data_IF_826430985831
#
_entry.id   IF_826430985831
#
_cell.length_a   1.000
_cell.length_b   1.000
_cell.length_c   1.000
_cell.angle_alpha   90.00
_cell.angle_beta   90.00
_cell.angle_gamma   90.00
#
_symmetry.space_group_name_H-M   'P 1'
#
loop_
_entity.id
_entity.type
_entity.pdbx_description
1 polymer ?
#
# COMPACT_ATOMS: atom_id res chain seq x y z
N UNK A 1 0.14 -12.65 -23.15
CA UNK A 1 0.27 -12.86 -24.52
C UNK A 1 1.44 -12.98 -25.46
N UNK A 2 2.25 -12.43 -24.85
CA UNK A 2 4.14 -13.04 -25.39
C UNK A 2 4.16 -14.04 -25.42
N UNK A 3 3.52 -14.97 -24.49
CA UNK A 3 4.36 -16.05 -23.81
C UNK A 3 3.52 -17.91 -24.26
N UNK A 4 3.90 -18.51 -25.37
CA UNK A 4 3.17 -19.25 -26.15
C UNK A 4 2.16 -20.82 -24.79
N UNK A 5 3.33 -20.38 -23.79
CA UNK A 5 3.23 -21.77 -22.82
C UNK A 5 2.21 -21.00 -21.94
N UNK A 6 1.62 -19.63 -21.57
CA UNK A 6 0.62 -19.35 -20.59
C UNK A 6 -0.63 -20.03 -20.29
N UNK A 7 -0.74 -20.91 -19.77
CA UNK A 7 -2.27 -21.73 -19.48
C UNK A 7 -3.28 -20.79 -18.81
N UNK A 8 -4.46 -20.78 -18.57
CA UNK A 8 -5.28 -20.99 -18.27
C UNK A 8 -5.39 -21.11 -16.72
N UNK A 9 -5.20 -22.25 -16.44
CA UNK A 9 -4.89 -22.63 -14.76
C UNK A 9 -3.55 -21.75 -14.36
N UNK A 10 -2.58 -21.27 -15.13
CA UNK A 10 -1.24 -20.18 -14.03
C UNK A 10 -1.75 -19.34 -14.35
N UNK A 11 -2.81 -18.73 -14.93
CA UNK A 11 -3.29 -17.34 -14.83
C UNK A 11 -3.97 -17.31 -13.59
N UNK A 12 -5.05 -17.88 -13.21
CA UNK A 12 -6.13 -17.91 -12.20
C UNK A 12 -5.14 -18.55 -11.12
N UNK A 13 -3.95 -19.26 -10.94
CA UNK A 13 -3.43 -19.44 -9.86
C UNK A 13 -2.73 -18.62 -9.55
N UNK A 14 -2.34 -17.87 -10.44
CA UNK A 14 -1.47 -15.96 -10.32
C UNK A 14 -2.95 -15.12 -9.65
N UNK A 15 -3.89 -14.77 -10.31
CA UNK A 15 -4.54 -14.56 -9.64
C UNK A 15 -4.93 -14.25 -7.77
N UNK A 16 -5.37 -15.77 -7.66
CA UNK A 16 -5.87 -16.34 -6.75
C UNK A 16 -4.59 -15.77 -5.93
N UNK A 17 -3.05 -16.52 -5.77
CA UNK A 17 -1.92 -16.17 -4.88
C UNK A 17 -1.77 -14.80 -5.13
N UNK A 18 -1.73 -13.96 -6.20
CA UNK A 18 -0.95 -12.62 -5.72
C UNK A 18 -2.49 -11.86 -5.28
N UNK A 19 -3.75 -12.14 -4.83
CA UNK A 19 -4.55 -11.42 -4.49
C UNK A 19 -4.88 -11.36 -3.25
N UNK A 20 -4.29 -13.12 -2.74
CA UNK A 20 -4.54 -13.86 -1.37
C UNK A 20 -2.74 -12.95 -0.76
N UNK A 21 -1.49 -12.84 -1.64
CA UNK A 21 -0.84 -12.27 -1.16
C UNK A 21 -0.90 -10.86 -0.31
N UNK A 22 -1.39 -9.97 -1.36
CA UNK A 22 -1.19 -8.94 -1.21
C UNK A 22 -3.08 -8.80 -0.02
N UNK A 23 -3.84 -9.45 -0.17
CA UNK A 23 -4.29 -8.91 1.13
C UNK A 23 -3.57 -9.59 2.23
N UNK A 24 -3.14 -9.93 2.50
CA UNK A 24 -2.53 -10.95 3.71
C UNK A 24 -1.57 -9.81 4.32
N UNK A 25 -0.81 -9.26 3.18
CA UNK A 25 0.36 -8.46 3.57
C UNK A 25 -0.30 -7.26 3.51
N UNK A 26 -1.61 -6.73 3.23
CA UNK A 26 -2.21 -5.29 3.50
C UNK A 26 -2.93 -5.52 4.90
N UNK A 27 -2.86 -6.65 5.56
CA UNK A 27 -3.70 -7.19 7.19
C UNK A 27 -2.45 -6.95 8.06
N UNK A 28 -0.95 -7.49 7.82
CA UNK A 28 0.20 -7.24 8.63
C UNK A 28 0.77 -6.17 8.17
N UNK A 29 0.58 -5.29 7.86
CA UNK A 29 1.27 -4.06 7.47
C UNK A 29 1.05 -2.54 7.74
N UNK A 30 1.78 -1.94 7.78
CA UNK A 30 1.35 -0.57 8.69
C UNK A 30 -0.05 0.19 8.21
N UNK A 31 -0.54 -0.09 6.85
CA UNK A 31 -1.71 0.30 6.48
C UNK A 31 -3.07 -0.09 7.19
N UNK A 32 -2.86 -0.88 8.44
CA UNK A 32 -4.01 -1.61 9.24
C UNK A 32 -3.77 -0.42 10.72
N UNK A 33 -4.81 -0.04 10.76
CA UNK A 33 -4.55 0.89 12.23
C UNK A 33 -4.36 -0.44 13.28
N UNK A 34 -2.99 -0.08 14.46
CA UNK A 34 -2.16 -0.62 15.45
C UNK A 34 -2.21 0.44 16.68
N UNK A 35 -3.08 0.59 17.48
CA UNK A 35 -3.68 1.01 18.38
C UNK A 35 -2.68 1.25 19.04
N UNK A 36 -1.49 0.16 19.69
CA UNK A 36 -1.00 0.71 20.41
C UNK A 36 0.06 1.53 20.15
N UNK A 37 0.96 1.27 18.57
CA UNK A 37 1.53 2.33 17.71
C UNK A 37 1.17 3.75 17.87
N UNK A 38 -0.15 3.68 16.97
CA UNK A 38 -0.84 5.14 17.57
C UNK A 38 -0.86 5.86 18.63
N UNK A 39 -0.92 5.39 19.74
CA UNK A 39 -0.65 5.43 20.91
C UNK A 39 0.38 6.10 21.61
N UNK A 40 1.57 4.97 21.28
CA UNK A 40 3.07 5.42 21.62
C UNK A 40 3.27 6.92 20.39
N UNK A 41 2.80 6.49 19.02
CA UNK A 41 3.42 8.05 18.51
C UNK A 41 2.66 9.37 18.39
N UNK A 42 1.19 9.53 19.24
CA UNK A 42 0.75 10.83 19.50
C UNK A 42 1.39 10.74 21.00
N UNK A 43 1.84 10.24 22.10
CA UNK A 43 2.48 10.01 22.90
C UNK A 43 3.93 11.16 22.67
N UNK A 44 4.69 10.63 21.99
CA UNK A 44 6.12 11.36 21.48
C UNK A 44 5.45 12.89 21.25
N UNK A 45 4.50 12.67 20.41
CA UNK A 45 4.35 14.27 20.10
C UNK A 45 3.96 15.45 21.28
N UNK A 46 2.95 14.71 22.20
CA UNK A 46 2.54 15.26 23.45
C UNK A 46 3.79 15.42 24.28
N UNK A 47 4.53 14.90 24.67
CA UNK A 47 6.26 14.91 25.65
C UNK A 47 7.10 15.81 24.84
N UNK A 48 6.83 16.16 23.65
CA UNK A 48 7.57 16.87 22.64
C UNK A 48 6.53 18.64 22.71
N UNK A 49 5.53 18.33 23.07
CA UNK A 49 4.99 19.91 22.44
C UNK A 49 5.27 20.56 23.15
N UNK A 50 5.51 20.88 24.49
CA UNK A 50 5.86 22.14 25.24
C UNK A 50 7.10 22.19 25.09
N UNK A 51 8.10 21.87 24.79
CA UNK A 51 9.52 22.11 24.92
C UNK A 51 9.50 22.71 23.17
N UNK A 52 8.74 22.18 22.12
CA UNK A 52 8.57 22.94 20.90
C UNK A 52 7.67 24.17 21.25
N UNK A 53 6.82 24.19 22.13
CA UNK A 53 6.04 25.34 21.76
C UNK A 53 6.79 26.57 23.01
N UNK A 54 7.49 26.22 23.65
CA UNK A 54 8.43 27.07 24.32
C UNK A 54 9.56 27.62 23.48
N UNK A 55 9.97 27.28 22.86
CA UNK A 55 11.42 27.43 21.41
C UNK A 55 10.70 28.14 20.59
N UNK A 56 9.64 27.99 20.24
CA UNK A 56 8.52 28.85 19.43
C UNK A 56 8.09 29.94 19.65
N UNK A 57 7.80 30.55 20.88
CA UNK A 57 6.95 31.30 21.93
C UNK A 57 8.61 32.49 22.17
N UNK A 58 9.62 31.86 22.41
CA UNK A 58 11.03 32.62 22.05
C UNK A 58 11.24 33.53 20.87
N UNK A 59 10.89 32.55 19.76
CA UNK A 59 11.12 32.84 18.47
C UNK A 59 10.47 34.43 18.25
N UNK A 60 9.25 33.81 18.32
CA UNK A 60 8.17 34.81 18.10
C UNK A 60 8.62 36.20 18.71
N UNK A 61 9.24 36.09 19.90
CA UNK A 61 9.72 37.81 20.47
C UNK A 61 11.20 37.97 20.01
N UNK A 62 11.70 37.64 18.75
CA UNK A 62 13.06 38.23 18.02
C UNK A 62 12.87 39.10 17.23
N UNK A 63 13.31 40.20 17.36
CA UNK A 63 13.09 41.68 16.26
C UNK A 63 13.52 40.80 14.72
N UNK A 64 13.85 39.71 14.24
CA UNK A 64 14.13 39.29 13.44
C UNK A 64 12.60 38.88 12.65
N UNK A 65 12.32 39.51 11.87
CA UNK A 65 11.01 39.39 10.90
C UNK A 65 11.34 37.81 10.53
N UNK A 66 12.04 37.47 9.75
CA UNK A 66 11.83 36.16 8.95
C UNK A 66 12.05 35.09 10.15
N UNK A 67 12.67 35.52 11.57
CA UNK A 67 12.59 34.23 12.17
C UNK A 67 11.21 34.32 12.94
N UNK A 68 10.59 35.27 12.76
CA UNK A 68 8.94 35.85 13.35
C UNK A 68 8.28 35.02 12.52
N UNK A 69 8.00 35.18 10.91
CA UNK A 69 7.23 34.27 10.24
C UNK A 69 7.54 32.87 10.66
N UNK A 70 8.83 32.23 10.16
CA UNK A 70 9.29 30.79 10.47
C UNK A 70 8.56 30.38 12.08
N UNK A 71 8.55 30.93 12.55
CA UNK A 71 8.01 30.76 14.15
C UNK A 71 6.56 30.63 14.08
N UNK A 72 5.49 31.70 13.30
CA UNK A 72 4.51 31.15 12.72
C UNK A 72 4.19 30.08 12.31
N UNK A 73 4.49 30.21 11.27
CA UNK A 73 4.38 28.72 10.39
C UNK A 73 4.37 27.32 11.41
N UNK A 74 5.76 27.39 12.18
CA UNK A 74 6.30 26.28 12.83
C UNK A 74 5.11 26.06 14.09
N UNK A 75 4.20 27.08 14.37
CA UNK A 75 3.52 26.98 15.46
C UNK A 75 2.15 26.83 14.89
N UNK A 76 1.75 26.34 13.82
CA UNK A 76 0.45 26.70 13.41
C UNK A 76 0.36 24.76 12.60
N UNK A 77 1.89 24.40 12.40
CA UNK A 77 2.07 22.93 12.43
C UNK A 77 1.95 21.86 13.52
N UNK A 78 2.93 22.55 14.41
CA UNK A 78 2.32 22.31 15.98
C UNK A 78 1.43 22.06 16.37
N UNK A 79 0.72 22.99 16.35
CA UNK A 79 -1.16 22.58 16.05
C UNK A 79 -1.58 21.81 15.84
N UNK A 80 -1.48 21.61 14.37
CA UNK A 80 -2.25 20.98 13.79
C UNK A 80 -1.61 19.42 14.06
N UNK A 81 -0.33 19.09 14.24
CA UNK A 81 -0.10 17.81 14.89
C UNK A 81 -0.34 17.52 15.91
N UNK A 82 -0.82 18.67 17.41
CA UNK A 82 -1.17 17.75 18.18
C UNK A 82 -2.72 17.69 18.01
N UNK A 83 -3.62 18.95 17.12
CA UNK A 83 -5.09 18.37 16.89
C UNK A 83 -4.97 16.79 16.21
N UNK A 84 -4.18 16.08 15.47
CA UNK A 84 -4.21 15.04 14.55
C UNK A 84 -3.82 14.32 16.07
N UNK A 85 -2.84 14.32 17.03
CA UNK A 85 -2.49 13.59 17.79
C UNK A 85 -3.60 12.77 18.57
N UNK A 86 -4.76 14.03 19.10
CA UNK A 86 -6.00 13.42 20.00
C UNK A 86 -6.58 13.00 18.72
N UNK A 87 -6.87 13.10 17.71
CA UNK A 87 -7.74 13.05 16.81
C UNK A 87 -7.44 11.05 16.10
N UNK A 88 -6.53 10.85 16.13
CA UNK A 88 -5.36 9.49 16.20
C UNK A 88 -5.86 8.76 17.57
N UNK A 89 -5.77 9.23 18.46
CA UNK A 89 -6.16 8.30 20.04
C UNK A 89 -7.43 7.83 20.03
N UNK A 90 -8.51 9.14 19.93
CA UNK A 90 -9.67 9.38 20.29
C UNK A 90 -10.24 7.47 19.36
N UNK A 91 -9.76 7.94 18.21
CA UNK A 91 -9.72 6.86 17.02
C UNK A 91 -9.86 4.94 17.38
N UNK A 92 -9.00 5.34 18.16
CA UNK A 92 -8.08 4.06 18.69
C UNK A 92 -8.67 3.77 20.25
N UNK A 93 -9.71 4.73 20.76
CA UNK A 93 -9.94 4.70 22.32
C UNK A 93 -10.56 3.06 22.46
N UNK A 94 -10.75 2.61 23.37
CA UNK A 94 -11.44 0.93 23.57
C UNK A 94 -10.88 0.10 23.00
N UNK A 95 -9.94 0.47 21.74
CA UNK A 95 -9.36 -0.82 21.07
C UNK A 95 -7.69 -0.49 21.77
N UNK A 96 -7.42 -1.88 21.97
CA UNK A 96 -6.09 -2.87 22.64
C UNK A 96 -5.45 -3.51 21.37
N UNK A 97 -6.02 -3.93 19.93
CA UNK A 97 -5.41 -4.87 19.35
C UNK A 97 -5.66 -4.19 17.98
N UNK A 98 -5.21 -4.96 16.66
CA UNK A 98 -5.48 -4.42 15.73
C UNK A 98 -6.80 -5.11 15.14
N UNK A 99 -6.92 -5.54 13.89
CA UNK A 99 -8.05 -6.22 13.54
C UNK A 99 -7.54 -7.70 13.27
N UNK A 100 -6.30 -7.80 13.36
CA UNK A 100 -5.96 -9.30 13.15
C UNK A 100 -5.41 -9.94 14.93
N UNK A 101 -5.31 -9.06 16.33
CA UNK A 101 -5.12 -9.15 17.12
C UNK A 101 -3.74 -8.68 17.36
N UNK A 102 -3.02 -8.32 16.66
CA UNK A 102 -1.58 -8.10 16.65
C UNK A 102 -1.30 -6.80 17.36
N UNK A 103 -0.47 -6.41 17.78
CA UNK A 103 0.10 -4.83 18.44
C UNK A 103 1.16 -4.24 17.93
N UNK A 104 1.74 -5.18 16.79
CA UNK A 104 3.00 -4.30 15.65
C UNK A 104 2.73 -4.59 14.51
N UNK A 105 2.72 -3.95 13.43
CA UNK A 105 2.73 -4.08 11.99
C UNK A 105 3.87 -5.22 11.84
N UNK A 106 3.86 -6.58 11.20
CA UNK A 106 5.08 -7.79 10.94
C UNK A 106 5.64 -7.13 10.24
N UNK A 107 5.53 -6.55 9.14
CA UNK A 107 6.35 -5.67 7.71
C UNK A 107 5.79 -4.05 8.17
N UNK A 108 7.23 -3.25 7.52
CA UNK A 108 7.10 -1.98 7.90
C UNK A 108 6.83 -1.44 6.54
N UNK A 109 7.07 -2.65 5.55
CA UNK A 109 6.34 -1.84 4.32
C UNK A 109 5.23 -1.30 4.03
N UNK A 110 5.05 0.30 3.34
CA UNK A 110 3.91 0.71 2.92
C UNK A 110 3.28 0.43 1.56
N UNK A 111 3.62 -0.27 0.91
CA UNK A 111 3.61 -0.64 -0.19
C UNK A 111 3.64 -1.96 -0.07
N UNK A 112 2.54 -3.14 0.03
CA UNK A 112 2.48 -4.53 -0.17
C UNK A 112 2.63 -4.74 -1.59
N UNK A 113 2.41 -4.09 -2.33
CA UNK A 113 2.16 -4.25 -4.37
C UNK A 113 3.96 -4.92 -4.69
N UNK A 114 4.41 -3.96 -3.80
CA UNK A 114 5.97 -4.57 -4.15
C UNK A 114 6.62 -5.91 -4.23
N UNK A 115 6.06 -6.57 -3.19
CA UNK A 115 6.22 -8.11 -2.90
C UNK A 115 5.14 -9.45 -3.75
N UNK A 116 3.64 -8.91 -3.71
CA UNK A 116 2.68 -9.14 -4.01
C UNK A 116 2.74 -9.24 -5.55
N UNK A 117 2.97 -8.28 -6.09
CA UNK A 117 3.35 -8.05 -7.98
C UNK A 117 4.40 -9.31 -8.43
N UNK A 118 5.22 -9.32 -7.86
CA UNK A 118 6.48 -10.61 -8.43
C UNK A 118 6.18 -11.85 -8.00
N UNK A 119 5.22 -12.20 -6.89
CA UNK A 119 4.52 -13.47 -6.74
C UNK A 119 3.83 -13.63 -7.20
N UNK A 120 2.71 -12.78 -7.77
CA UNK A 120 1.39 -13.36 -8.68
C UNK A 120 2.56 -13.42 -10.24
N UNK A 121 3.06 -12.89 -10.37
CA UNK A 121 3.78 -13.07 -11.54
C UNK A 121 4.61 -14.68 -11.96
N UNK A 122 5.12 -14.79 -10.69
CA UNK A 122 6.10 -16.08 -10.45
C UNK A 122 4.62 -17.35 -10.30
N UNK A 123 3.85 -17.08 -9.36
CA UNK A 123 2.46 -18.35 -9.45
C UNK A 123 1.91 -18.10 -10.87
N UNK A 124 1.97 -17.27 -11.69
CA UNK A 124 1.12 -17.19 -13.33
C UNK A 124 2.64 -18.27 -13.62
N UNK A 125 3.86 -17.95 -13.69
CA UNK A 125 4.82 -18.72 -14.50
C UNK A 125 4.95 -20.53 -14.11
N UNK A 126 5.13 -20.59 -12.65
CA UNK A 126 5.28 -22.11 -12.08
C UNK A 126 3.65 -22.68 -12.69
N UNK A 127 2.74 -21.83 -12.28
CA UNK A 127 1.07 -22.42 -12.28
C UNK A 127 1.07 -22.97 -13.91
N UNK A 128 1.44 -22.24 -14.84
CA UNK A 128 1.40 -22.33 -16.41
C UNK A 128 2.64 -23.56 -17.02
N UNK A 129 3.73 -23.75 -16.12
CA UNK A 129 4.60 -24.79 -16.18
C UNK A 129 3.86 -26.18 -15.96
N UNK A 130 3.12 -25.59 -14.97
CA UNK A 130 2.57 -27.49 -13.72
C UNK A 130 1.38 -27.41 -14.97
N UNK A 131 0.55 -26.44 -14.98
CA UNK A 131 -0.79 -26.65 -15.59
C UNK A 131 -0.76 -26.09 -17.38
N UNK A 132 -0.80 -27.55 -18.08
CA UNK A 132 -0.17 -27.10 -19.42
C UNK A 132 -1.32 -27.57 -20.36
N UNK A 133 -1.72 -26.50 -20.88
CA UNK A 133 -3.11 -26.57 -21.86
C UNK A 133 -2.98 -26.62 -23.45
N UNK A 134 -3.11 -27.47 -23.83
CA UNK A 134 -3.15 -28.04 -25.72
C UNK A 134 -3.72 -27.04 -25.98
N UNK A 135 -4.72 -26.64 -25.84
CA UNK A 135 -5.95 -25.98 -26.47
C UNK A 135 -5.44 -24.73 -26.61
N UNK A 136 -4.38 -23.81 -25.44
CA UNK A 136 -4.02 -22.28 -25.70
C UNK A 136 -2.58 -22.37 -26.73
N UNK A 137 -1.81 -23.84 -26.43
CA UNK A 137 -0.58 -23.81 -27.51
C UNK A 137 -1.06 -24.19 -28.73
N UNK A 138 -2.14 -24.52 -29.19
CA UNK A 138 -2.45 -24.75 -30.36
C UNK A 138 -2.79 -23.60 -31.00
N UNK A 139 -4.21 -22.66 -29.95
CA UNK A 139 -4.81 -21.25 -30.98
C UNK A 139 -3.58 -20.66 -30.67
N UNK A 140 -2.79 -20.21 -30.17
CA UNK A 140 -1.56 -19.23 -30.34
C UNK A 140 -1.34 -18.87 -31.54
N UNK A 141 -0.72 -19.45 -32.45
CA UNK A 141 -0.49 -18.73 -33.35
C UNK A 141 -1.45 -17.70 -34.58
N UNK A 142 -2.54 -18.35 -33.61
CA UNK A 142 -3.53 -17.45 -34.59
C UNK A 142 -4.04 -16.64 -33.93
N UNK A 143 -4.01 -16.24 -32.23
CA UNK A 143 -4.46 -15.22 -31.52
C UNK A 143 -3.44 -14.64 -31.58
N UNK A 144 -1.78 -14.88 -31.46
CA UNK A 144 -1.16 -14.19 -32.16
C UNK A 144 -0.86 -12.81 -33.49
N UNK A 145 -1.66 -13.83 -34.22
CA UNK A 145 -1.25 -13.04 -35.71
C UNK A 145 -3.05 -11.94 -35.52
N UNK A 146 -3.88 -12.65 -34.61
CA UNK A 146 -4.92 -11.25 -35.15
C UNK A 146 -4.64 -10.17 -34.20
N UNK A 147 -4.04 -10.68 -32.95
CA UNK A 147 -3.48 -9.25 -32.25
C UNK A 147 -2.96 -8.38 -32.52
N UNK A 148 -1.34 -8.73 -33.54
CA UNK A 148 -0.36 -8.23 -33.79
C UNK A 148 -0.78 -7.61 -35.33
N UNK A 149 -1.59 -8.12 -36.11
CA UNK A 149 -2.21 -7.41 -37.41
C UNK A 149 -3.02 -7.21 -37.41
N UNK A 150 -4.00 -7.08 -36.80
CA UNK A 150 -5.73 -6.71 -36.66
C UNK A 150 -6.51 -7.59 -37.73
N UNK A 151 -5.99 -8.67 -37.93
CA UNK A 151 -6.90 -9.41 -39.38
C UNK A 151 -8.03 -10.02 -38.81
N UNK A 152 -8.90 -9.81 -38.84
CA UNK A 152 -10.33 -10.68 -38.55
C UNK A 152 -11.09 -9.79 -37.41
N UNK A 153 -10.16 -8.97 -37.06
CA UNK A 153 -11.27 -8.00 -35.84
C UNK A 153 -12.24 -7.55 -36.10
N UNK A 154 -12.73 -7.56 -37.12
CA UNK A 154 -14.39 -7.28 -37.36
C UNK A 154 -15.13 -8.57 -37.34
N UNK A 155 -14.96 -9.81 -37.33
CA UNK A 155 -15.71 -10.91 -37.09
C UNK A 155 -15.95 -10.95 -35.96
N UNK A 156 -14.45 -10.10 -34.50
CA UNK A 156 -14.96 -10.18 -33.22
C UNK A 156 -16.09 -9.79 -32.95
N UNK A 157 -16.69 -8.36 -33.57
CA UNK A 157 -17.61 -7.67 -33.27
C UNK A 157 -19.01 -8.19 -33.82
N UNK A 158 -19.05 -8.96 -33.79
CA UNK A 158 -20.83 -10.06 -34.80
C UNK A 158 -21.20 -10.47 -33.79
N UNK A 159 -20.87 -11.12 -32.67
CA UNK A 159 -21.43 -11.67 -31.70
C UNK A 159 -21.72 -10.85 -30.06
#
# INVERSE_FOLDING_TARGET
>A
LYWKRCSTGGIVAGMIIGTVVAVGLTLVSPNVTYPKAVRAASQKVFDGEAAKRSAIEQALLSTDAEAVSQAKINLTALDKAVAKAKDDVAKVEGKERSCLGLEEPLFKLKNPGIISIPLGFLAVLLGSLLFRDRRSEELWPEVYARQNTGILASKASAH
#
